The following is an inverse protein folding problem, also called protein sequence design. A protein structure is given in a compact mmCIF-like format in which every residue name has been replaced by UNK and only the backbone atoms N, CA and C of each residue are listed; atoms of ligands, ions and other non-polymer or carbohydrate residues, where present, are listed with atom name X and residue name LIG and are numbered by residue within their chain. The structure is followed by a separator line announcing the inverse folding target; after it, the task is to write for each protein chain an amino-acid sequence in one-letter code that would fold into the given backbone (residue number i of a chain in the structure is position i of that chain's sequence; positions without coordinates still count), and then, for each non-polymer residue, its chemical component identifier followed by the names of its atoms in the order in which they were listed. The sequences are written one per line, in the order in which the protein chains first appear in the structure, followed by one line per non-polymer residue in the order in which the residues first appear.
data_IF_241424928004
#
_entry.id   IF_241424928004
#
_cell.length_a   1.000
_cell.length_b   1.000
_cell.length_c   1.000
_cell.angle_alpha   90.00
_cell.angle_beta   90.00
_cell.angle_gamma   90.00
#
_symmetry.space_group_name_H-M   'P 1'
#
loop_
_entity.id
_entity.type
_entity.pdbx_description
1 polymer ?
#
# COMPACT_ATOMS: atom_id res chain seq x y z
N UNK A 1 -22.69 10.97 -7.44
CA UNK A 1 -22.38 11.34 -6.42
C UNK A 1 -20.55 11.19 -6.09
N UNK A 2 -20.41 12.39 -5.17
CA UNK A 2 -19.11 12.54 -5.15
C UNK A 2 -18.30 11.42 -3.47
N UNK A 3 -18.08 10.60 -4.18
CA UNK A 3 -17.26 9.88 -3.06
C UNK A 3 -16.06 10.37 -2.23
N UNK A 4 -16.10 10.13 -0.98
CA UNK A 4 -15.08 10.93 -0.12
C UNK A 4 -13.77 9.98 -0.48
N UNK A 5 -12.83 11.18 -0.17
CA UNK A 5 -11.39 10.03 -0.31
C UNK A 5 -11.06 9.22 0.96
N UNK A 6 -10.49 8.18 0.87
CA UNK A 6 -10.22 7.41 1.92
C UNK A 6 -8.54 8.41 2.14
N UNK A 7 -8.58 7.74 3.79
CA UNK A 7 -7.40 8.38 3.91
C UNK A 7 -7.00 8.38 5.24
N UNK A 8 -6.26 7.81 6.24
CA UNK A 8 -5.93 7.39 7.27
C UNK A 8 -4.66 7.08 7.68
N UNK A 9 -3.69 7.37 8.74
CA UNK A 9 -3.03 6.53 9.48
C UNK A 9 -3.02 5.19 10.32
N UNK A 10 -2.30 4.34 9.53
CA UNK A 10 -2.71 2.94 10.70
C UNK A 10 -1.56 2.35 10.93
N UNK A 11 -1.50 1.69 12.01
CA UNK A 11 -0.57 0.91 12.59
C UNK A 11 -0.04 -0.46 12.02
N UNK A 12 -1.12 -0.98 11.24
CA UNK A 12 -1.11 -2.43 10.68
C UNK A 12 -2.09 -2.51 9.55
N UNK A 13 -1.29 -3.09 8.56
CA UNK A 13 -2.47 -3.84 7.45
C UNK A 13 -3.82 -3.84 7.90
N UNK A 14 -3.80 -4.75 8.79
CA UNK A 14 -5.48 -5.31 9.03
C UNK A 14 -6.10 -3.96 9.84
N UNK A 15 -5.78 -3.19 10.37
CA UNK A 15 -6.54 -2.25 11.00
C UNK A 15 -6.51 -1.04 9.86
N UNK A 16 -5.91 -1.16 8.57
CA UNK A 16 -6.12 -0.25 7.04
C UNK A 16 -7.30 -1.08 6.55
N UNK A 17 -7.18 -2.60 6.58
CA UNK A 17 -8.25 -2.73 5.94
C UNK A 17 -9.44 -2.99 6.36
N UNK A 18 -9.70 -3.49 8.15
CA UNK A 18 -10.99 -2.84 8.54
C UNK A 18 -11.56 -1.50 8.39
N UNK A 19 -11.02 -0.76 8.85
CA UNK A 19 -11.09 0.76 8.26
C UNK A 19 -11.63 0.80 6.56
N UNK A 20 -10.75 0.02 5.62
CA UNK A 20 -11.37 0.01 3.92
C UNK A 20 -12.33 -0.76 4.30
N UNK A 21 -12.85 -1.76 4.70
CA UNK A 21 -14.12 -2.35 4.63
C UNK A 21 -14.91 -1.54 5.14
N UNK A 22 -15.37 -0.95 5.90
CA UNK A 22 -16.05 0.31 6.58
C UNK A 22 -16.38 1.33 5.68
N UNK A 23 -14.89 1.38 5.04
CA UNK A 23 -15.64 2.82 4.20
C UNK A 23 -15.90 2.43 2.87
N UNK A 24 -15.73 0.90 2.57
CA UNK A 24 -16.43 0.35 1.36
C UNK A 24 -17.82 0.02 1.67
N UNK A 25 -18.85 -0.41 2.69
CA UNK A 25 -19.90 -0.33 3.13
C UNK A 25 -20.37 1.30 3.30
N UNK A 26 -19.54 1.94 3.74
CA UNK A 26 -20.76 3.19 3.99
C UNK A 26 -20.68 3.90 2.44
N UNK A 27 -19.72 3.50 1.71
CA UNK A 27 -19.76 4.38 0.12
C UNK A 27 -20.48 3.74 -0.84
N UNK A 28 -20.94 2.47 -0.13
CA UNK A 28 -21.60 1.21 -1.52
C UNK A 28 -20.78 0.90 -2.70
N UNK A 29 -19.44 1.18 -2.29
CA UNK A 29 -18.05 0.63 -3.54
C UNK A 29 -17.89 -0.15 -3.05
N UNK A 30 -17.65 -1.16 -4.36
CA UNK A 30 -16.48 -2.03 -4.31
C UNK A 30 -15.31 -2.21 -4.49
N UNK A 31 -14.11 -2.62 -3.55
CA UNK A 31 -12.74 -2.32 -3.91
C UNK A 31 -12.21 -3.75 -3.69
N UNK A 32 -11.37 -4.05 -4.75
CA UNK A 32 -10.78 -5.20 -4.76
C UNK A 32 -9.17 -4.98 -5.07
N UNK A 33 -8.57 -6.04 -3.92
CA UNK A 33 -6.78 -5.59 -4.04
C UNK A 33 -6.45 -6.16 -5.54
N UNK A 34 -5.61 -5.74 -6.21
CA UNK A 34 -4.99 -5.95 -7.59
C UNK A 34 -3.95 -6.32 -7.27
N UNK A 35 -3.05 -5.48 -6.93
CA UNK A 35 -1.70 -5.94 -6.63
C UNK A 35 -0.71 -5.49 -5.09
N UNK A 36 -0.32 -6.25 -4.71
CA UNK A 36 0.29 -5.71 -3.03
C UNK A 36 1.98 -6.50 -3.56
N UNK A 37 3.12 -4.83 -3.45
CA UNK A 37 4.00 -4.83 -3.32
C UNK A 37 5.30 -5.32 -2.14
N UNK A 38 6.01 -6.31 -2.00
CA UNK A 38 6.84 -6.69 -0.78
C UNK A 38 7.90 -5.47 -0.63
N UNK A 39 7.90 -5.42 0.84
CA UNK A 39 9.16 -4.68 1.15
C UNK A 39 10.00 -5.23 0.74
N UNK A 40 10.22 -7.13 0.58
CA UNK A 40 11.51 -7.64 0.48
C UNK A 40 11.80 -7.99 -0.92
N UNK A 41 10.63 -7.80 -1.69
CA UNK A 41 11.31 -7.68 -3.24
C UNK A 41 11.43 -6.61 -3.55
N UNK A 42 11.46 -5.65 -3.16
CA UNK A 42 11.56 -3.79 -3.37
C UNK A 42 12.84 -3.99 -2.76
N UNK A 43 13.44 -4.19 -1.55
CA UNK A 43 14.54 -4.32 -0.27
C UNK A 43 15.76 -4.71 -1.73
N UNK A 44 15.37 -6.12 -2.46
CA UNK A 44 15.91 -6.94 -3.55
C UNK A 44 16.35 -6.62 -4.16
N UNK A 45 15.51 -5.64 -4.88
CA UNK A 45 15.61 -4.54 -6.39
C UNK A 45 15.99 -3.28 -6.38
N UNK A 46 16.14 -3.04 -4.65
CA UNK A 46 17.27 -1.57 -4.37
C UNK A 46 18.64 -2.18 -4.30
N UNK A 47 18.93 -3.21 -3.39
CA UNK A 47 20.12 -3.77 -3.42
C UNK A 47 20.51 -4.27 -4.84
N UNK A 48 20.13 -4.67 -5.59
CA UNK A 48 20.44 -4.89 -7.23
C UNK A 48 20.92 -3.43 -7.94
N UNK A 49 20.08 -2.85 -7.48
CA UNK A 49 20.32 -1.18 -8.20
C UNK A 49 21.40 -0.15 -7.76
N UNK A 50 21.60 -0.47 -6.59
CA UNK A 50 22.30 0.47 -5.63
C UNK A 50 24.29 -0.20 -5.05
N UNK A 51 23.82 -1.44 -5.75
CA UNK A 51 25.60 -2.51 -5.59
C UNK A 51 26.28 -1.85 -6.38
N UNK A 52 25.71 -1.15 -7.88
CA UNK A 52 27.17 -0.75 -8.75
C UNK A 52 27.55 0.45 -8.42
N UNK A 53 26.77 1.64 -7.65
CA UNK A 53 27.22 2.70 -7.34
C UNK A 53 28.04 2.46 -6.31
N UNK A 54 27.64 1.69 -5.14
CA UNK A 54 28.77 1.53 -4.21
C UNK A 54 27.77 2.28 -2.45
N UNK A 55 26.57 2.42 -3.18
CA UNK A 55 25.43 3.80 -2.55
C UNK A 55 25.04 2.78 -1.57
N UNK A 56 24.76 3.22 -0.06
CA UNK A 56 23.99 2.25 0.69
C UNK A 56 22.58 2.21 0.16
N UNK A 57 21.94 0.82 0.20
CA UNK A 57 20.18 1.02 0.09
C UNK A 57 19.59 1.65 1.10
N UNK A 58 18.71 2.81 0.54
CA UNK A 58 17.47 3.28 1.83
C UNK A 58 16.53 1.31 1.43
N UNK A 59 16.44 0.86 2.77
CA UNK A 59 16.06 -0.51 2.81
C UNK A 59 14.49 -0.02 3.57
N UNK A 60 13.40 -0.80 2.79
CA UNK A 60 12.32 -1.17 4.31
C UNK A 60 12.34 -1.85 5.27
N UNK A 61 11.54 -2.01 5.73
CA UNK A 61 11.70 -2.54 7.19
C UNK A 61 10.72 -3.86 6.64
N UNK A 62 11.46 -5.27 6.81
CA UNK A 62 10.64 -6.23 5.85
C UNK A 62 9.46 -7.35 7.00
N UNK A 63 9.59 -6.64 8.39
CA UNK A 63 8.32 -6.75 9.55
C UNK A 63 6.66 -6.47 8.60
N UNK A 64 7.14 -5.54 7.76
CA UNK A 64 5.57 -4.75 7.00
C UNK A 64 5.30 -5.30 5.87
N UNK A 65 5.72 -6.78 5.83
CA UNK A 65 5.34 -7.59 4.36
C UNK A 65 5.27 -7.20 3.24
N UNK A 66 4.34 -6.26 3.09
CA UNK A 66 4.16 -5.59 2.19
C UNK A 66 4.10 -3.79 2.19
N UNK A 67 4.61 -3.03 1.34
CA UNK A 67 5.48 -1.69 1.09
C UNK A 67 4.43 -0.98 0.39
N UNK A 68 3.27 -1.63 -0.58
CA UNK A 68 1.99 -1.07 -0.97
C UNK A 68 0.93 -1.99 -1.33
N UNK A 69 -0.12 -1.66 -0.86
CA UNK A 69 -1.49 -2.56 -2.17
C UNK A 69 -2.28 -1.21 -2.53
N UNK A 70 -2.01 -1.83 -4.02
CA UNK A 70 -2.97 -1.29 -5.12
C UNK A 70 -4.65 -1.76 -4.95
N UNK A 71 -5.91 -0.92 -4.72
CA UNK A 71 -7.25 -1.45 -4.70
C UNK A 71 -7.69 -0.42 -5.86
N UNK A 72 -8.83 -1.61 -7.23
CA UNK A 72 -9.49 -1.15 -7.78
C UNK A 72 -10.61 -1.05 -7.24
N UNK A 73 -11.99 -0.27 -7.48
CA UNK A 73 -13.06 0.01 -7.87
C UNK A 73 -14.01 -0.73 -8.91
N UNK A 74 -14.91 -1.73 -8.58
CA UNK A 74 -14.91 -2.78 -9.51
C UNK A 74 -16.45 -2.39 -10.25
N UNK A 75 -16.70 -0.60 -9.37
CA UNK A 75 -18.17 -0.42 -10.04
C UNK A 75 -18.21 0.89 -10.59
N UNK A 76 -16.43 1.42 -10.99
CA UNK A 76 -16.29 2.70 -11.20
C UNK A 76 -14.88 2.56 -12.29
N UNK A 77 -14.45 1.59 -12.33
CA UNK A 77 -12.90 1.43 -12.89
C UNK A 77 -12.25 2.37 -12.68
N UNK A 78 -12.58 2.86 -11.39
CA UNK A 78 -11.31 3.59 -10.70
C UNK A 78 -10.46 3.31 -9.60
N UNK A 79 -8.97 3.65 -10.40
CA UNK A 79 -8.17 2.69 -8.97
C UNK A 79 -7.61 3.53 -8.06
N UNK A 80 -7.62 3.07 -6.77
CA UNK A 80 -6.77 3.66 -5.78
C UNK A 80 -6.19 2.53 -4.96
N UNK A 81 -4.65 3.65 -5.48
CA UNK A 81 -3.49 3.35 -4.65
C UNK A 81 -3.31 3.55 -3.54
N UNK A 82 -3.06 2.53 -2.43
CA UNK A 82 -2.96 3.00 -0.98
C UNK A 82 -1.35 2.74 -0.48
N UNK A 83 -0.87 3.76 -0.02
CA UNK A 83 0.59 3.49 -0.21
C UNK A 83 0.50 3.95 1.55
N UNK A 84 1.06 2.41 2.24
CA UNK A 84 1.21 2.71 3.62
C UNK A 84 3.11 2.85 3.97
N UNK A 85 3.22 4.77 4.34
CA UNK A 85 4.33 4.86 4.28
C UNK A 85 4.59 4.34 5.97
N UNK A 86 5.44 3.49 5.65
CA UNK A 86 6.06 3.35 7.26
C UNK A 86 6.60 4.04 7.47
N UNK A 87 6.59 4.65 9.05
CA UNK A 87 7.22 5.57 9.41
C UNK A 87 8.13 6.18 9.24
N UNK A 88 9.26 6.68 8.93
CA UNK A 88 10.18 7.04 9.04
C UNK A 88 11.04 7.20 9.94
N UNK A 89 11.56 6.30 10.26
CA UNK A 89 12.64 5.77 11.26
C UNK A 89 13.68 6.51 11.11
#
# INVERSE_FOLDING_TARGET
VKVPAFSGEFASWEELETAFERYQEETHQSYKLRTSNSARDRNRDQRRRTAPAGKEPALLDERLEFYTKTFICTLERTTRSVVLNAPRG
#
